data_IF_958306841275
#
_entry.id   IF_958306841275
#
_cell.length_a   1.000
_cell.length_b   1.000
_cell.length_c   1.000
_cell.angle_alpha   90.00
_cell.angle_beta   90.00
_cell.angle_gamma   90.00
#
_symmetry.space_group_name_H-M   'P 1'
#
loop_
_entity.id
_entity.type
_entity.pdbx_description
1 polymer ?
#
# COMPACT_ATOMS: atom_id res chain seq x y z
N UNK A 1 12.11 -4.00 -22.47
CA UNK A 1 13.05 -4.67 -22.01
C UNK A 1 13.65 -3.91 -20.74
N UNK A 2 13.66 -4.59 -19.43
CA UNK A 2 14.40 -3.67 -18.34
C UNK A 2 16.17 -4.03 -18.92
N UNK A 3 16.43 -3.07 -18.24
CA UNK A 3 17.92 -2.32 -17.99
C UNK A 3 18.63 -3.50 -16.66
N UNK A 4 19.84 -3.76 -16.91
CA UNK A 4 20.82 -4.41 -16.31
C UNK A 4 20.72 -3.85 -14.56
N UNK A 5 20.19 -3.30 -14.75
CA UNK A 5 20.19 -1.71 -13.59
C UNK A 5 19.01 -1.85 -12.64
N UNK A 6 18.02 -2.02 -13.67
CA UNK A 6 16.31 -2.23 -13.22
C UNK A 6 16.26 -3.62 -12.39
N UNK A 7 17.04 -5.03 -13.19
CA UNK A 7 17.17 -6.40 -12.64
C UNK A 7 17.49 -6.29 -11.79
N UNK A 8 18.45 -5.59 -11.60
CA UNK A 8 19.39 -5.85 -10.00
C UNK A 8 18.22 -5.26 -9.06
N UNK A 9 17.67 -4.20 -8.99
CA UNK A 9 17.18 -3.57 -8.19
C UNK A 9 15.47 -4.73 -7.63
N UNK A 10 14.95 -4.76 -8.91
CA UNK A 10 14.09 -5.87 -8.97
C UNK A 10 14.63 -6.92 -7.91
N UNK A 11 15.61 -7.41 -8.32
CA UNK A 11 16.23 -8.50 -7.83
C UNK A 11 16.50 -8.70 -6.16
N UNK A 12 16.93 -7.27 -6.03
CA UNK A 12 16.96 -6.69 -4.05
C UNK A 12 15.60 -7.07 -3.83
N UNK A 13 14.56 -5.76 -4.00
CA UNK A 13 12.98 -6.18 -3.70
C UNK A 13 12.62 -7.43 -3.60
N UNK A 14 12.63 -8.29 -4.70
CA UNK A 14 12.21 -9.80 -4.68
C UNK A 14 13.03 -10.72 -3.44
N UNK A 15 14.46 -10.11 -3.09
CA UNK A 15 15.04 -10.70 -2.20
C UNK A 15 14.52 -10.32 -0.64
N UNK A 16 14.58 -9.14 -0.73
CA UNK A 16 13.65 -8.62 1.04
C UNK A 16 12.05 -9.40 0.89
N UNK A 17 11.63 -9.67 -0.12
CA UNK A 17 9.99 -10.26 0.10
C UNK A 17 10.28 -11.90 0.40
N UNK A 18 11.43 -12.70 -0.27
CA UNK A 18 11.51 -13.67 -0.59
C UNK A 18 11.55 -14.77 0.91
N UNK A 19 12.24 -13.98 2.11
CA UNK A 19 12.71 -14.57 3.24
C UNK A 19 11.43 -15.60 4.24
N UNK A 20 11.50 -16.15 5.11
CA UNK A 20 10.65 -16.95 5.72
C UNK A 20 10.55 -16.22 7.17
N UNK A 21 9.96 -14.58 6.65
CA UNK A 21 10.03 -13.50 7.64
C UNK A 21 8.13 -13.80 8.09
N UNK A 22 8.04 -13.03 9.03
CA UNK A 22 6.80 -12.24 9.60
C UNK A 22 6.54 -11.29 8.62
N UNK A 23 5.51 -11.01 8.46
CA UNK A 23 5.23 -9.99 7.69
C UNK A 23 5.62 -8.56 7.69
N UNK A 24 5.20 -8.49 8.51
CA UNK A 24 5.72 -7.26 9.62
C UNK A 24 7.33 -6.62 9.13
N UNK A 25 8.32 -8.19 9.26
CA UNK A 25 9.45 -7.65 8.93
C UNK A 25 9.94 -7.98 7.43
N UNK A 26 9.26 -8.92 6.70
CA UNK A 26 9.22 -8.39 4.90
C UNK A 26 9.05 -6.96 4.81
N UNK A 27 7.80 -6.53 5.38
CA UNK A 27 7.45 -5.22 4.96
C UNK A 27 8.65 -4.36 5.46
N UNK A 28 9.43 -4.87 6.50
CA UNK A 28 10.44 -3.60 6.75
C UNK A 28 11.54 -3.74 5.97
N UNK A 29 11.87 -4.80 5.49
CA UNK A 29 13.08 -4.99 4.58
C UNK A 29 12.23 -4.46 3.15
N UNK A 30 11.68 -4.57 2.90
CA UNK A 30 11.38 -3.84 1.83
C UNK A 30 11.33 -2.26 1.73
N UNK A 31 10.86 -1.33 3.04
CA UNK A 31 10.95 0.01 3.41
C UNK A 31 12.11 0.32 3.10
N UNK A 32 13.11 -0.97 4.02
CA UNK A 32 14.71 -0.59 4.16
C UNK A 32 14.80 -0.19 2.72
N UNK A 33 15.38 -1.44 1.80
CA UNK A 33 15.23 -1.31 0.07
C UNK A 33 15.27 -0.34 -0.16
N UNK A 34 13.72 0.47 -0.42
CA UNK A 34 13.10 0.99 -0.91
C UNK A 34 13.88 2.78 -0.31
N UNK A 35 14.31 2.76 1.24
CA UNK A 35 15.08 3.93 1.05
C UNK A 35 16.27 3.66 0.90
N UNK A 36 16.87 2.56 0.78
CA UNK A 36 18.70 2.75 0.06
C UNK A 36 18.61 2.87 -1.19
N UNK A 37 17.48 2.46 -1.99
CA UNK A 37 17.33 2.55 -3.62
C UNK A 37 17.36 4.22 -3.61
N UNK A 38 16.95 5.30 -2.78
CA UNK A 38 16.62 6.77 -3.17
C UNK A 38 15.52 7.09 -2.59
N UNK A 39 14.66 6.64 -2.39
CA UNK A 39 13.51 7.09 -2.08
C UNK A 39 13.73 7.92 -0.59
N UNK A 40 13.28 8.75 -0.43
CA UNK A 40 13.23 9.35 0.93
C UNK A 40 12.34 9.15 2.00
N UNK A 41 11.17 8.80 2.02
CA UNK A 41 10.11 7.89 2.79
C UNK A 41 9.30 6.83 2.08
N UNK A 42 9.23 5.83 2.79
CA UNK A 42 8.28 4.56 2.31
C UNK A 42 7.74 4.37 3.55
N UNK A 43 5.98 4.14 3.05
CA UNK A 43 5.03 3.71 4.18
C UNK A 43 4.03 2.76 3.70
N UNK A 44 4.34 2.16 4.54
CA UNK A 44 2.96 0.93 4.91
C UNK A 44 1.46 0.79 5.89
N UNK A 45 0.82 1.40 4.85
CA UNK A 45 -0.37 1.28 5.64
C UNK A 45 -1.47 0.17 5.43
N UNK A 46 -1.60 -0.76 6.21
CA UNK A 46 -2.74 -1.92 6.36
C UNK A 46 -3.75 -1.88 7.31
N UNK A 47 -4.86 -2.21 6.64
CA UNK A 47 -6.45 -2.00 7.23
C UNK A 47 -6.28 -2.89 8.24
N UNK A 48 -6.72 -2.41 9.50
CA UNK A 48 -7.08 -3.03 10.62
C UNK A 48 -8.97 -3.10 10.75
N UNK A 49 -9.70 -4.24 10.66
CA UNK A 49 -11.16 -4.04 10.23
C UNK A 49 -11.79 -3.51 11.80
N UNK A 50 -10.84 -4.11 12.71
CA UNK A 50 -11.70 -4.21 14.18
C UNK A 50 -11.58 -2.39 15.00
N UNK A 51 -10.52 -2.19 14.63
CA UNK A 51 -10.68 -0.37 14.56
C UNK A 51 -11.06 0.57 13.72
N UNK A 52 -11.15 -0.01 12.78
CA UNK A 52 -11.58 1.09 11.28
C UNK A 52 -10.34 2.07 11.21
N UNK A 53 -8.99 1.67 11.43
CA UNK A 53 -8.21 2.26 11.36
C UNK A 53 -7.11 1.82 10.05
N UNK A 54 -6.12 2.62 9.11
CA UNK A 54 -5.03 2.43 8.96
C UNK A 54 -3.99 2.56 9.93
N UNK A 55 -2.73 1.33 10.02
CA UNK A 55 -1.91 1.28 10.83
C UNK A 55 -1.19 1.13 9.84
N UNK A 56 0.51 1.37 9.86
CA UNK A 56 0.96 2.11 9.76
C UNK A 56 2.62 2.04 9.91
N UNK A 57 3.58 1.58 9.43
CA UNK A 57 5.11 1.70 9.18
C UNK A 57 5.48 2.60 8.56
N UNK A 58 5.95 3.60 9.04
CA UNK A 58 7.06 4.69 7.94
C UNK A 58 8.33 4.94 8.12
N UNK A 59 9.02 4.60 7.26
CA UNK A 59 10.63 4.34 7.15
C UNK A 59 11.44 6.07 6.50
N UNK A 60 12.54 6.37 7.03
CA UNK A 60 12.36 7.58 6.15
C UNK A 60 13.92 7.52 6.80
N UNK A 61 14.93 8.17 6.35
CA UNK A 61 16.62 8.52 6.01
C UNK A 61 16.73 6.99 5.14
N UNK A 62 18.50 6.98 5.02
CA UNK A 62 19.45 6.05 4.93
C UNK A 62 20.32 5.66 6.14
N UNK A 63 20.79 4.17 5.98
CA UNK A 63 22.03 3.88 6.42
C UNK A 63 21.93 4.31 8.21
N UNK A 64 22.87 5.14 9.12
CA UNK A 64 22.67 5.13 10.53
C UNK A 64 21.83 6.30 10.39
N UNK A 65 20.97 7.07 9.63
CA UNK A 65 19.73 7.51 10.13
C UNK A 65 18.73 7.11 9.25
N UNK A 66 18.56 5.83 9.77
CA UNK A 66 17.12 5.35 9.47
C UNK A 66 16.27 5.28 10.57
N UNK A 67 15.34 5.85 10.59
CA UNK A 67 14.29 5.85 11.54
C UNK A 67 12.75 4.88 10.92
N UNK A 68 12.12 4.17 11.92
CA UNK A 68 11.11 3.79 11.74
C UNK A 68 10.27 3.81 12.63
N UNK A 69 8.78 4.69 12.22
CA UNK A 69 7.43 5.35 13.20
C UNK A 69 6.30 4.56 12.96
N UNK A 70 5.72 4.11 13.95
CA UNK A 70 4.21 3.66 13.83
C UNK A 70 3.38 4.77 13.58
N UNK A 71 2.36 4.71 12.91
CA UNK A 71 1.34 5.64 12.22
C UNK A 71 0.07 5.37 12.13
N UNK A 72 -1.48 5.48 13.32
CA UNK A 72 -2.30 5.16 12.98
C UNK A 72 -2.85 6.50 12.31
N UNK A 73 -4.03 6.09 11.13
CA UNK A 73 -4.56 7.16 10.49
C UNK A 73 -6.45 6.37 10.34
N UNK A 74 -7.57 6.79 11.13
CA UNK A 74 -8.45 6.59 11.39
C UNK A 74 -9.24 6.60 9.65
N UNK A 75 -10.12 5.21 9.21
CA UNK A 75 -10.56 5.40 7.92
C UNK A 75 -11.36 6.57 7.83
N UNK A 76 -12.27 7.16 8.50
CA UNK A 76 -12.90 8.14 8.65
C UNK A 76 -12.57 9.49 8.10
N UNK A 77 -11.67 9.71 8.29
CA UNK A 77 -10.14 10.95 8.23
C UNK A 77 -9.92 11.38 7.26
N UNK A 78 -9.87 13.04 6.22
CA UNK A 78 -9.77 13.26 5.20
C UNK A 78 -8.20 13.05 4.85
N UNK A 79 -7.93 12.39 4.02
CA UNK A 79 -6.01 12.42 3.95
C UNK A 79 -5.98 11.93 2.54
N UNK A 80 -4.77 12.17 1.98
CA UNK A 80 -4.15 11.40 1.16
C UNK A 80 -4.17 10.05 0.53
N UNK A 81 -3.85 9.08 2.13
CA UNK A 81 -3.92 7.95 2.47
C UNK A 81 -5.35 7.46 2.46
N UNK A 82 -6.25 7.67 3.04
CA UNK A 82 -7.52 7.17 3.08
C UNK A 82 -8.46 7.53 1.63
N UNK A 83 -7.92 8.46 0.77
CA UNK A 83 -8.32 8.95 -0.65
C UNK A 83 -7.49 7.65 -1.62
N UNK A 84 -6.49 7.14 -1.65
CA UNK A 84 -5.76 6.10 -1.87
C UNK A 84 -6.42 4.48 -1.95
N UNK A 85 -6.94 4.42 -0.54
CA UNK A 85 -7.22 3.22 -0.07
C UNK A 85 -8.78 2.90 -0.67
N UNK A 86 -9.30 3.99 -0.90
CA UNK A 86 -10.69 3.70 -1.79
C UNK A 86 -10.63 4.33 -3.31
N UNK A 87 -8.83 4.12 -3.79
CA UNK A 87 -8.71 4.25 -5.03
C UNK A 87 -8.84 2.95 -5.94
N UNK A 88 -9.06 2.64 -7.35
CA UNK A 88 -9.10 1.94 -7.98
C UNK A 88 -7.51 1.49 -8.53
N UNK A 89 -6.20 2.22 -8.56
CA UNK A 89 -5.16 2.83 -9.13
C UNK A 89 -4.36 3.45 -8.75
N UNK A 90 -3.45 3.54 -8.97
CA UNK A 90 -1.92 4.68 -8.10
C UNK A 90 -2.56 6.23 -8.39
N UNK A 91 -2.11 6.66 -7.22
CA UNK A 91 -2.86 8.68 -7.07
C UNK A 91 -1.42 8.88 -6.93
N UNK A 92 -0.93 10.12 -7.49
CA UNK A 92 -0.19 10.85 -7.01
C UNK A 92 -0.37 12.19 -6.61
N UNK A 93 0.38 12.94 -5.56
CA UNK A 93 -0.20 13.78 -4.61
C UNK A 93 1.44 14.61 -4.86
N UNK A 94 1.77 15.58 -5.33
CA UNK A 94 2.67 16.47 -5.28
C UNK A 94 4.09 14.73 -5.44
N UNK A 95 4.75 15.00 -4.58
CA UNK A 95 6.13 13.86 -4.67
C UNK A 95 6.13 12.62 -4.24
N UNK A 96 4.86 12.29 -3.93
CA UNK A 96 4.02 11.12 -3.07
C UNK A 96 3.32 10.38 -4.40
N UNK A 97 3.69 9.05 -3.91
CA UNK A 97 2.70 7.84 -5.17
C UNK A 97 2.30 7.28 -4.12
N UNK A 98 1.16 7.00 -4.08
CA UNK A 98 0.01 6.00 -3.69
C UNK A 98 -0.43 5.06 -3.73
N UNK A 99 -0.12 3.77 -3.76
CA UNK A 99 -0.93 2.51 -4.61
C UNK A 99 -1.49 2.19 -3.39
N UNK A 100 -2.82 1.64 -3.92
CA UNK A 100 -4.04 1.03 -3.09
C UNK A 100 -3.46 -0.27 -3.18
N UNK A 101 -3.49 -0.99 -2.00
CA UNK A 101 -3.20 -2.47 -1.66
C UNK A 101 -4.73 -3.09 -1.85
N UNK A 102 -5.13 -4.38 -2.70
CA UNK A 102 -5.72 -5.46 -2.95
C UNK A 102 -5.73 -6.66 -2.72
N UNK A 103 -6.53 -7.35 -1.47
CA UNK A 103 -6.34 -8.59 -1.93
C UNK A 103 -6.35 -9.85 -2.95
N UNK A 104 -7.26 -9.45 -3.69
CA UNK A 104 -7.43 -9.93 -5.35
C UNK A 104 -8.08 -9.00 -6.03
N UNK A 105 -7.53 -9.12 -7.73
CA UNK A 105 -8.09 -8.12 -8.60
C UNK A 105 -9.96 -8.35 -8.61
N UNK A 106 -10.69 -7.13 -8.27
CA UNK A 106 -12.17 -6.97 -8.25
C UNK A 106 -12.88 -6.08 -8.81
N UNK A 107 -14.18 -5.64 -9.25
CA UNK A 107 -14.73 -4.90 -9.89
C UNK A 107 -14.55 -3.14 -9.30
N UNK A 108 -13.90 -2.91 -7.92
CA UNK A 108 -13.37 -2.04 -7.64
C UNK A 108 -14.81 -0.93 -7.31
N UNK A 109 -15.59 -1.73 -6.76
CA UNK A 109 -17.10 -0.84 -6.40
C UNK A 109 -17.01 0.02 -5.92
N UNK A 110 -16.44 0.26 -4.71
CA UNK A 110 -15.75 1.28 -3.59
C UNK A 110 -15.47 2.28 -4.20
N UNK A 111 -14.31 1.98 -5.36
CA UNK A 111 -13.82 3.64 -5.55
C UNK A 111 -14.82 4.66 -6.62
N UNK A 112 -16.20 3.61 -7.12
CA UNK A 112 -17.34 4.81 -7.80
C UNK A 112 -18.43 4.33 -7.30
N UNK A 113 -19.15 4.21 -5.77
CA UNK A 113 -20.17 3.58 -5.72
C UNK A 113 -20.94 4.17 -5.94
N UNK A 114 -21.58 4.89 -6.28
CA UNK A 114 -22.49 5.50 -6.73
C UNK A 114 -22.98 5.40 -8.07
N UNK A 115 -22.16 4.90 -9.32
CA UNK A 115 -21.73 4.01 -10.38
C UNK A 115 -21.79 2.68 -10.25
N UNK A 116 -21.16 2.25 -9.26
CA UNK A 116 -20.65 0.77 -9.60
C UNK A 116 -21.31 -0.30 -8.53
N UNK A 117 -21.91 0.39 -7.14
CA UNK A 117 -22.26 -0.28 -6.09
C UNK A 117 -23.51 -1.10 -6.67
N UNK A 118 -23.59 -2.50 -6.27
CA UNK A 118 -25.03 -2.88 -6.80
C UNK A 118 -25.23 -3.64 -5.36
N UNK A 119 -24.83 -3.30 -4.05
CA UNK A 119 -25.10 -4.05 -2.84
C UNK A 119 -25.80 -2.86 -2.03
N UNK A 120 -26.76 -3.64 -1.15
CA UNK A 120 -27.29 -2.88 -0.11
C UNK A 120 -26.72 -2.84 1.08
N UNK A 121 -26.55 -1.85 1.68
CA UNK A 121 -26.93 -0.18 1.44
C UNK A 121 -26.11 0.11 0.73
N UNK A 122 -26.82 1.02 -0.47
CA UNK A 122 -25.65 1.23 -1.21
C UNK A 122 -24.59 2.10 -0.60
N UNK A 123 -23.68 2.21 -0.79
CA UNK A 123 -22.28 3.04 -0.68
C UNK A 123 -22.27 4.65 -1.71
N UNK A 124 -22.23 5.84 -1.14
CA UNK A 124 -21.47 7.16 -1.56
C UNK A 124 -20.03 7.17 -1.41
N UNK A 125 -19.37 7.69 -2.14
CA UNK A 125 -17.88 8.29 -1.98
C UNK A 125 -18.21 9.25 -0.71
N UNK A 126 -18.92 9.78 -0.21
CA UNK A 126 -19.34 10.43 1.25
C UNK A 126 -19.04 9.10 2.13
N UNK A 127 -20.05 8.15 2.03
CA UNK A 127 -20.23 7.09 3.13
C UNK A 127 -19.67 5.84 3.38
N UNK A 128 -18.85 5.99 1.63
CA UNK A 128 -17.78 4.36 1.81
C UNK A 128 -17.00 4.37 3.03
N UNK A 129 -16.06 5.17 3.43
CA UNK A 129 -15.53 4.82 4.78
C UNK A 129 -16.69 4.26 5.92
N UNK A 130 -17.84 4.52 5.66
CA UNK A 130 -18.87 3.72 6.72
C UNK A 130 -19.38 2.31 6.46
N UNK A 131 -19.31 2.06 4.73
CA UNK A 131 -20.60 1.52 4.75
C UNK A 131 -19.53 -0.09 3.90
N UNK A 132 -18.56 0.92 3.22
CA UNK A 132 -17.52 -0.43 2.04
C UNK A 132 -16.45 -1.27 2.85
N UNK A 133 -15.84 -0.88 4.16
CA UNK A 133 -14.90 -2.06 5.04
C UNK A 133 -16.19 -3.19 5.54
N UNK A 134 -17.78 -3.25 5.41
CA UNK A 134 -18.12 -4.06 6.07
C UNK A 134 -19.08 -4.92 5.28
N UNK A 135 -18.62 -4.76 3.79
CA UNK A 135 -19.21 -5.46 2.37
C UNK A 135 -18.93 -6.32 2.46
N UNK A 136 -19.19 -7.72 1.84
CA UNK A 136 -18.23 -9.46 1.55
C UNK A 136 -17.62 -8.89 0.26
N UNK A 137 -17.82 -7.38 -0.64
CA UNK A 137 -17.18 -7.55 -1.84
C UNK A 137 -15.76 -6.58 -1.34
N UNK A 138 -16.02 -5.79 -0.63
CA UNK A 138 -14.60 -4.66 0.00
C UNK A 138 -13.63 -5.59 -0.13
N UNK A 139 -12.29 -5.12 -0.78
CA UNK A 139 -10.98 -6.14 -1.02
C UNK A 139 -9.84 -5.02 -0.68
N UNK A 140 -10.37 -3.81 -0.42
CA UNK A 140 -8.98 -2.93 -0.17
C UNK A 140 -8.40 -3.11 1.27
N UNK A 141 -7.30 -3.45 1.34
CA UNK A 141 -6.29 -4.25 2.78
C UNK A 141 -5.22 -3.29 3.13
N UNK A 142 -4.62 -2.12 2.44
CA UNK A 142 -4.06 -0.94 2.50
C UNK A 142 -3.03 -0.03 1.45
N UNK A 143 -2.55 1.13 1.63
CA UNK A 143 -2.06 1.79 1.00
C UNK A 143 -0.47 1.72 1.06
N UNK A 144 0.48 1.27 -0.02
CA UNK A 144 1.75 1.68 0.21
C UNK A 144 1.97 3.43 -0.14
N UNK A 145 3.01 4.12 0.14
CA UNK A 145 3.05 5.39 -0.27
C UNK A 145 4.73 5.78 -0.09
N UNK A 146 5.16 5.91 -1.27
CA UNK A 146 6.08 6.24 -1.64
C UNK A 146 6.70 7.67 -1.93
N UNK A 147 7.51 8.74 -1.09
CA UNK A 147 8.02 9.79 -1.11
C UNK A 147 9.17 10.02 -1.69
N UNK A 148 9.51 11.41 -3.07
CA UNK A 148 10.35 11.17 -3.82
C UNK A 148 11.46 10.48 -4.43
N UNK A 149 10.30 9.32 -4.97
CA UNK A 149 11.03 7.97 -5.72
C UNK A 149 12.07 8.53 -7.26
N UNK A 150 13.16 8.29 -7.56
CA UNK A 150 14.49 8.44 -8.27
C UNK A 150 13.24 8.18 -9.09
N UNK A 151 13.64 9.11 -10.54
CA UNK A 151 12.89 9.01 -11.63
C UNK A 151 13.25 7.43 -12.83
N UNK A 152 14.59 7.25 -12.07
CA UNK A 152 15.37 5.53 -12.72
C UNK A 152 14.19 4.42 -12.17
N UNK A 153 13.91 4.59 -11.27
CA UNK A 153 12.73 3.34 -9.98
C UNK A 153 10.78 4.12 -10.52
N UNK A 154 10.80 5.17 -11.07
CA UNK A 154 9.38 5.52 -11.78
C UNK A 154 8.72 3.99 -12.49
N UNK A 155 9.94 3.53 -13.63
CA UNK A 155 9.32 2.75 -14.29
C UNK A 155 8.69 1.37 -13.53
N UNK A 156 9.31 1.04 -12.50
CA UNK A 156 9.20 -0.34 -11.75
C UNK A 156 8.46 -0.09 -10.73
N UNK A 157 7.91 1.17 -10.47
CA UNK A 157 6.40 1.30 -9.47
C UNK A 157 5.66 0.53 -9.00
N UNK A 158 4.38 -0.21 -10.78
CA UNK A 158 4.04 -0.89 -10.71
C UNK A 158 3.98 -1.85 -10.23
N UNK A 159 5.21 -2.57 -10.70
CA UNK A 159 5.51 -3.81 -10.21
C UNK A 159 5.98 -3.72 -8.38
N UNK A 160 6.77 -2.68 -8.24
CA UNK A 160 7.03 -2.67 -6.65
C UNK A 160 5.90 -2.65 -5.93
N UNK A 161 4.88 -1.99 -6.07
CA UNK A 161 3.18 -2.17 -5.08
C UNK A 161 3.23 -3.44 -5.59
N UNK A 162 2.84 -3.66 -6.51
CA UNK A 162 2.54 -5.56 -6.33
C UNK A 162 3.18 -6.53 -5.74
N UNK A 163 4.38 -6.32 -5.74
CA UNK A 163 5.67 -7.37 -5.00
C UNK A 163 4.85 -7.32 -3.35
N UNK A 164 4.64 -5.96 -3.12
CA UNK A 164 4.50 -5.34 -1.57
C UNK A 164 2.99 -6.12 -1.54
N UNK A 165 1.90 -5.81 -2.32
CA UNK A 165 0.95 -6.18 -2.02
C UNK A 165 0.43 -7.51 -1.73
N UNK A 166 1.25 -8.22 -2.57
CA UNK A 166 0.86 -9.96 -2.45
C UNK A 166 1.34 -10.23 -1.53
N UNK A 167 2.73 -9.92 -0.80
CA UNK A 167 3.14 -10.37 0.84
C UNK A 167 2.59 -9.59 1.69
N UNK A 168 1.81 -8.74 1.79
CA UNK A 168 1.22 -7.97 2.62
C UNK A 168 -0.45 -8.81 2.76
N UNK A 169 -0.80 -9.44 1.48
CA UNK A 169 -2.04 -10.70 1.51
C UNK A 169 -1.46 -11.96 2.25
N UNK A 170 -0.39 -11.92 1.67
CA UNK A 170 -0.31 -13.52 2.21
C UNK A 170 0.42 -14.01 3.41
N UNK A 171 0.82 -12.43 4.33
CA UNK A 171 0.99 -12.07 5.80
C UNK A 171 -0.55 -12.26 6.20
N UNK A 172 -1.74 -11.32 5.87
CA UNK A 172 -3.21 -11.16 7.04
C UNK A 172 -3.57 -12.53 6.28
N UNK A 173 -3.28 -13.31 5.32
CA UNK A 173 -4.42 -14.43 5.36
C UNK A 173 -3.47 -15.77 6.33
N UNK A 174 -2.23 -15.79 6.63
CA UNK A 174 -1.56 -16.27 7.41
C UNK A 174 -1.75 -16.20 8.78
N UNK A 175 -1.92 -15.00 9.31
CA UNK A 175 -2.37 -14.33 10.95
C UNK A 175 -3.68 -14.34 11.30
N UNK A 176 -4.42 -14.91 10.45
CA UNK A 176 -5.62 -15.10 10.20
C UNK A 176 -6.41 -16.77 10.78
#
# INVERSE_FOLDING_TARGET
MASRAETAVLARFQRALLGDLEPTQILRNFLEVATEEGMERAALFLYRPESRELVGEVASGRGRRYTVSSVVLPLHAKGPVQEAFFAEGPLRRGEEWLFPVVGEEGAFCWADPERRCQERPQATRETRTLICPSCPRFRALGVLALERVPSRLQPLLPLLAQLTALRAVEGLVRGA
#
